data_IF_093016973720
#
_entry.id   IF_093016973720
#
_cell.length_a   1.000
_cell.length_b   1.000
_cell.length_c   1.000
_cell.angle_alpha   90.00
_cell.angle_beta   90.00
_cell.angle_gamma   90.00
#
_symmetry.space_group_name_H-M   'P 1'
#
loop_
_entity.id
_entity.type
_entity.pdbx_description
1 polymer ?
#
# COMPACT_ATOMS: atom_id res chain seq x y z
N UNK A 1 -5.99 18.08 7.36
CA UNK A 1 -6.33 16.51 7.65
C UNK A 1 -5.10 16.62 6.26
N UNK A 2 -4.12 16.07 6.81
CA UNK A 2 -2.61 16.08 5.76
C UNK A 2 -2.06 14.94 5.20
N UNK A 3 -2.33 14.84 3.87
CA UNK A 3 -2.05 13.52 3.15
C UNK A 3 -0.58 12.34 3.19
N UNK A 4 -0.13 12.48 5.27
CA UNK A 4 0.21 11.73 5.98
C UNK A 4 -0.24 10.50 6.50
N UNK A 5 -1.43 10.30 6.82
CA UNK A 5 -1.86 9.28 7.12
C UNK A 5 -1.75 7.76 6.77
N UNK A 6 -1.95 7.76 6.03
CA UNK A 6 -1.77 6.38 4.77
C UNK A 6 -0.22 5.87 5.11
N UNK A 7 0.43 6.62 4.90
CA UNK A 7 2.25 5.64 4.82
C UNK A 7 2.82 5.52 6.13
N UNK A 8 2.04 6.59 7.43
CA UNK A 8 2.17 5.94 8.61
C UNK A 8 1.40 4.61 9.38
N UNK A 9 -0.24 4.56 8.96
CA UNK A 9 -0.98 3.61 9.01
C UNK A 9 0.12 2.24 8.23
N UNK A 10 0.64 2.61 6.90
CA UNK A 10 1.16 1.39 6.67
C UNK A 10 2.72 1.21 7.07
N UNK A 11 3.17 1.77 7.60
CA UNK A 11 4.33 1.31 8.63
C UNK A 11 4.03 0.46 9.20
N UNK A 12 3.24 1.24 10.52
CA UNK A 12 2.27 0.60 11.69
C UNK A 12 2.22 -1.15 11.54
N UNK A 13 2.10 -1.25 9.78
CA UNK A 13 1.63 -2.71 9.94
C UNK A 13 2.79 -3.79 9.49
N UNK A 14 4.04 -2.65 9.72
CA UNK A 14 5.56 -3.50 9.33
C UNK A 14 5.65 -3.81 10.16
N UNK A 15 6.29 -5.22 10.73
CA UNK A 15 7.32 -5.53 11.42
C UNK A 15 9.01 -5.13 11.15
N UNK A 16 9.92 -5.07 12.12
CA UNK A 16 10.89 -5.06 12.09
C UNK A 16 12.03 -5.88 10.68
N UNK A 17 11.25 -6.78 10.75
CA UNK A 17 11.44 -7.99 9.93
C UNK A 17 11.58 -7.65 8.50
N UNK A 18 10.32 -6.58 8.04
CA UNK A 18 9.49 -6.21 6.76
C UNK A 18 10.13 -5.30 5.69
N UNK A 19 11.42 -4.68 6.85
CA UNK A 19 12.26 -3.44 5.97
C UNK A 19 12.42 -3.67 4.77
N UNK A 20 13.04 -4.11 3.76
CA UNK A 20 13.01 -4.25 2.20
C UNK A 20 11.25 -4.07 1.70
N UNK A 21 10.49 -4.50 2.33
CA UNK A 21 9.19 -4.04 1.64
C UNK A 21 8.67 -3.19 1.75
N UNK A 22 8.83 -2.58 3.26
CA UNK A 22 8.54 -1.10 3.73
C UNK A 22 9.32 0.28 2.60
N UNK A 23 10.51 0.11 2.94
CA UNK A 23 11.51 0.64 1.88
C UNK A 23 11.35 0.88 0.38
N UNK A 24 11.01 -0.12 -0.23
CA UNK A 24 10.24 -0.27 -1.30
C UNK A 24 9.18 0.51 -1.57
N UNK A 25 8.03 0.54 -1.07
CA UNK A 25 7.20 0.87 -0.76
C UNK A 25 7.10 2.57 -0.71
N UNK A 26 7.47 2.86 0.40
CA UNK A 26 8.19 4.10 0.18
C UNK A 26 9.07 4.76 -0.90
N UNK A 27 9.53 4.49 -1.32
CA UNK A 27 10.56 4.78 -2.02
C UNK A 27 9.42 4.86 -3.51
N UNK A 28 8.56 3.86 -4.03
CA UNK A 28 7.69 3.93 -4.88
C UNK A 28 6.71 4.98 -4.46
N UNK A 29 6.43 5.12 -3.43
CA UNK A 29 5.44 6.42 -3.42
C UNK A 29 6.48 7.80 -3.53
N UNK A 30 7.93 7.97 -3.26
CA UNK A 30 8.58 9.42 -3.85
C UNK A 30 9.15 9.12 -5.03
N UNK A 31 8.92 7.63 -5.77
CA UNK A 31 9.13 7.81 -7.80
C UNK A 31 7.92 8.04 -8.00
N UNK A 32 6.38 7.96 -7.36
CA UNK A 32 5.24 8.20 -8.11
C UNK A 32 4.49 7.40 -8.80
N UNK A 33 5.40 5.85 -8.75
CA UNK A 33 5.50 4.72 -9.16
C UNK A 33 3.72 3.80 -8.86
N UNK A 34 3.89 4.66 -7.05
CA UNK A 34 2.46 4.21 -6.01
C UNK A 34 1.71 5.13 -5.64
N UNK A 35 0.81 5.64 -5.86
CA UNK A 35 -0.17 6.45 -5.58
C UNK A 35 -0.98 6.31 -4.42
N UNK A 36 -1.03 7.56 -3.77
CA UNK A 36 -2.25 7.59 -2.75
C UNK A 36 -3.75 6.93 -3.27
N UNK A 37 -4.24 5.70 -2.72
CA UNK A 37 -6.10 6.01 -3.15
C UNK A 37 -6.54 7.00 -2.67
N UNK A 38 -7.24 7.50 -4.31
CA UNK A 38 -8.07 8.81 -4.11
C UNK A 38 -9.28 8.87 -3.18
N UNK A 39 -9.66 7.67 -2.36
CA UNK A 39 -10.25 7.20 -1.08
C UNK A 39 -9.61 6.90 -0.23
N UNK A 40 -9.83 7.28 1.50
CA UNK A 40 -9.47 7.21 2.68
C UNK A 40 -10.16 5.15 2.28
N UNK A 41 -8.72 4.01 2.69
CA UNK A 41 -9.08 2.63 2.51
C UNK A 41 -9.22 2.74 3.81
N UNK A 42 -10.12 1.32 4.38
CA UNK A 42 -10.46 1.30 5.93
C UNK A 42 -9.45 0.11 6.16
N UNK A 43 -8.77 0.29 7.68
CA UNK A 43 -7.50 -0.22 7.84
C UNK A 43 -7.53 -1.72 7.53
N UNK A 44 -8.96 -2.63 7.65
CA UNK A 44 -8.60 -4.04 7.35
C UNK A 44 -8.12 -4.33 5.51
N UNK A 45 -8.56 -3.45 4.56
CA UNK A 45 -8.49 -3.40 3.44
C UNK A 45 -7.03 -3.17 3.52
N UNK A 46 -6.60 -2.23 3.74
CA UNK A 46 -5.20 -1.65 3.62
C UNK A 46 -4.05 -3.03 4.76
N UNK A 47 -4.76 -3.39 5.86
CA UNK A 47 -3.73 -4.78 6.17
C UNK A 47 -3.84 -5.80 5.48
N UNK A 48 -5.38 -6.26 4.58
CA UNK A 48 -5.18 -6.92 3.56
C UNK A 48 -4.20 -7.06 2.29
N UNK A 49 -3.94 -5.75 1.74
CA UNK A 49 -2.89 -5.60 0.87
C UNK A 49 -1.61 -5.54 1.02
N UNK A 50 -1.46 -5.06 2.50
CA UNK A 50 -0.13 -4.97 3.01
C UNK A 50 0.67 -6.51 3.09
N UNK A 51 -0.36 -7.30 3.27
CA UNK A 51 -0.46 -9.05 3.48
C UNK A 51 -0.11 -9.54 2.69
N UNK A 52 -0.72 -9.17 1.55
CA UNK A 52 -0.72 -9.60 0.31
C UNK A 52 0.82 -9.50 -0.89
N UNK A 53 1.28 -8.11 -0.45
CA UNK A 53 2.28 -7.66 -0.87
C UNK A 53 3.20 -7.96 -0.46
N UNK A 54 3.62 -8.48 1.38
CA UNK A 54 4.25 -9.37 1.95
C UNK A 54 4.49 -10.49 1.85
N UNK A 55 3.85 -11.45 0.60
CA UNK A 55 3.08 -13.10 0.73
C UNK A 55 4.38 -13.18 -0.73
N UNK A 56 4.67 -11.79 -1.26
CA UNK A 56 5.53 -12.10 -2.45
C UNK A 56 7.36 -11.44 -2.23
N UNK A 57 8.27 -11.49 -2.95
CA UNK A 57 9.73 -10.67 -3.08
C UNK A 57 9.03 -9.55 -3.60
N UNK A 58 10.08 -8.55 -2.90
CA UNK A 58 10.17 -7.55 -3.39
C UNK A 58 9.78 -7.60 -4.91
N UNK A 59 9.27 -6.53 -5.80
CA UNK A 59 9.81 -6.67 -7.73
C UNK A 59 8.62 -5.69 -7.73
N UNK A 60 8.95 -5.09 -9.27
CA UNK A 60 7.73 -4.00 -9.84
C UNK A 60 6.52 -4.54 -9.99
N UNK A 61 6.56 -6.12 -10.60
CA UNK A 61 5.37 -6.49 -10.82
C UNK A 61 3.85 -6.98 -9.30
N UNK A 62 5.17 -6.65 -8.14
CA UNK A 62 4.38 -7.15 -6.98
C UNK A 62 3.79 -4.98 -6.36
N UNK A 63 4.67 -4.99 -6.54
CA UNK A 63 4.24 -3.40 -6.54
C UNK A 63 3.46 -2.64 -7.20
N UNK A 64 3.29 -2.89 -8.79
CA UNK A 64 2.00 -3.19 -9.64
C UNK A 64 0.78 -3.29 -9.24
N UNK A 65 0.72 -4.82 -8.64
CA UNK A 65 -0.27 -5.30 -7.84
C UNK A 65 -0.95 -4.47 -6.69
N UNK A 66 -0.01 -4.14 -6.22
CA UNK A 66 -0.37 -3.09 -4.37
C UNK A 66 -0.96 -1.60 -5.13
N UNK A 67 -0.07 -1.00 -5.97
CA UNK A 67 -0.88 0.41 -7.06
C UNK A 67 -2.71 -0.25 -7.82
N UNK A 68 -2.67 -1.54 -7.94
CA UNK A 68 -3.57 -1.44 -8.42
C UNK A 68 -4.75 -1.83 -7.31
N UNK A 69 -4.72 -2.55 -6.82
CA UNK A 69 -5.43 -2.75 -5.11
C UNK A 69 -5.74 -1.37 -4.51
N UNK A 70 -4.89 -0.06 -4.45
CA UNK A 70 -5.28 1.30 -3.78
C UNK A 70 -6.13 1.72 -5.07
N UNK A 71 -5.69 1.99 -6.48
CA UNK A 71 -6.77 2.37 -7.45
C UNK A 71 -8.04 1.42 -7.38
N UNK A 72 -8.41 0.09 -7.27
CA UNK A 72 -9.27 -0.29 -6.77
C UNK A 72 -10.42 -0.21 -5.48
N UNK A 73 -9.17 -0.18 -4.62
CA UNK A 73 -10.12 0.21 -3.33
C UNK A 73 -11.16 1.94 -3.61
N UNK A 74 -10.46 2.19 -4.43
CA UNK A 74 -10.62 3.90 -4.77
C UNK A 74 -12.01 4.18 -5.45
N UNK A 75 -12.64 3.06 -5.78
CA UNK A 75 -14.09 2.93 -6.40
C UNK A 75 -14.59 2.01 -5.64
N UNK A 76 -16.22 2.38 -5.51
CA UNK A 76 -17.13 2.26 -4.56
C UNK A 76 -17.54 0.71 -5.09
N UNK A 77 -17.69 -0.43 -4.33
CA UNK A 77 -17.91 -1.66 -4.50
C UNK A 77 -19.28 -1.39 -4.98
N UNK A 78 -19.52 -1.26 -6.14
CA UNK A 78 -20.74 -1.08 -6.76
C UNK A 78 -21.43 -2.70 -6.61
N UNK A 79 -21.48 -3.59 -5.69
CA UNK A 79 -22.62 -4.73 -5.43
C UNK A 79 -23.73 -4.65 -6.07
#
# INVERSE_FOLDING_TARGET
MSATTILENIRSLFTPDASEHLDSIENAFVEGTLKQPVRPMSDQELARAIREFRSAPVSDWTLARLSERFVAASRPRED
#
